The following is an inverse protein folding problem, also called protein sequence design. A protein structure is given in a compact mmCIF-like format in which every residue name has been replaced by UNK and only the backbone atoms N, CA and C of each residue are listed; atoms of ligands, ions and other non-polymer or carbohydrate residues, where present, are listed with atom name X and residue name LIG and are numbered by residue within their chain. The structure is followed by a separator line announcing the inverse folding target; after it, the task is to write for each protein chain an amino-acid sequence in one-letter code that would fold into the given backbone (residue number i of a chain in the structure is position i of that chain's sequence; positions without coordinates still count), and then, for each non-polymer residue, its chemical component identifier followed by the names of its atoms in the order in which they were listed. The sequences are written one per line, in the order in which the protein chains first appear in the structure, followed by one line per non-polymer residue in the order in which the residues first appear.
data_IF_602826805435
#
_entry.id   IF_602826805435
#
_cell.length_a   1.000
_cell.length_b   1.000
_cell.length_c   1.000
_cell.angle_alpha   90.00
_cell.angle_beta   90.00
_cell.angle_gamma   90.00
#
_symmetry.space_group_name_H-M   'P 1'
#
loop_
_entity.id
_entity.type
_entity.pdbx_description
1 polymer ?
#
# COMPACT_ATOMS: atom_id res chain seq x y z
N UNK A 1 3.60 39.26 13.08
CA UNK A 1 4.60 39.51 12.33
C UNK A 1 5.68 39.12 12.35
N UNK A 2 5.79 37.75 12.72
CA UNK A 2 7.70 37.31 12.92
C UNK A 2 7.61 35.99 11.98
N UNK A 3 6.80 35.74 11.91
CA UNK A 3 6.80 34.24 10.89
C UNK A 3 7.03 34.64 9.34
N UNK A 4 6.72 35.67 8.70
CA UNK A 4 6.89 36.14 7.69
C UNK A 4 8.35 36.31 7.21
N UNK A 5 9.34 37.52 7.99
CA UNK A 5 10.44 37.36 7.82
C UNK A 5 11.26 35.83 8.26
N UNK A 6 11.14 35.35 8.91
CA UNK A 6 11.44 33.89 9.20
C UNK A 6 11.92 33.19 7.67
N UNK A 7 10.52 33.14 7.32
CA UNK A 7 10.60 32.63 5.60
C UNK A 7 11.35 33.44 4.56
N UNK A 8 11.47 34.68 4.44
CA UNK A 8 12.08 35.49 3.47
C UNK A 8 13.78 34.85 4.26
N UNK A 9 13.96 34.96 5.33
CA UNK A 9 15.43 34.68 5.73
C UNK A 9 15.72 33.38 5.24
N UNK A 10 14.87 32.52 5.53
CA UNK A 10 15.23 30.86 5.00
C UNK A 10 15.24 31.27 3.36
N UNK A 11 14.79 32.09 3.05
CA UNK A 11 14.57 31.48 1.21
C UNK A 11 15.75 32.42 0.87
N UNK A 12 16.14 33.08 1.69
CA UNK A 12 17.71 34.12 0.85
C UNK A 12 19.09 33.09 1.42
N UNK A 13 19.04 32.24 2.41
CA UNK A 13 20.12 31.70 2.86
C UNK A 13 19.89 30.50 1.58
N UNK A 14 18.92 29.91 1.32
CA UNK A 14 18.66 28.82 0.53
C UNK A 14 18.83 29.27 -0.83
N UNK A 15 18.66 30.39 -1.42
CA UNK A 15 19.59 30.95 -2.21
C UNK A 15 20.90 31.42 -2.51
N UNK A 16 21.44 31.50 -1.51
CA UNK A 16 22.67 31.81 -1.35
C UNK A 16 23.20 29.88 -1.37
N UNK A 17 22.94 29.22 -0.91
CA UNK A 17 23.50 27.81 -1.00
C UNK A 17 23.49 27.58 -2.57
N UNK A 18 22.29 27.64 -3.01
CA UNK A 18 21.94 27.19 -4.20
C UNK A 18 23.13 27.77 -5.40
N UNK A 19 23.20 29.30 -5.52
CA UNK A 19 24.54 30.31 -6.05
C UNK A 19 26.18 29.62 -5.84
N UNK A 20 25.76 29.75 -5.05
CA UNK A 20 27.13 28.77 -4.13
C UNK A 20 27.80 27.44 -4.87
N UNK A 21 26.75 26.56 -4.57
CA UNK A 21 26.69 25.14 -5.33
C UNK A 21 26.68 25.41 -6.87
N UNK A 22 26.60 26.64 -7.07
CA UNK A 22 26.31 26.44 -8.65
C UNK A 22 27.78 27.13 -9.16
N UNK A 23 28.32 27.78 -8.87
CA UNK A 23 29.76 28.54 -8.84
C UNK A 23 31.10 27.82 -9.01
N UNK A 24 30.50 26.66 -8.48
CA UNK A 24 31.65 25.76 -8.44
C UNK A 24 31.78 24.21 -9.19
N UNK A 25 32.85 24.06 -10.13
CA UNK A 25 32.48 23.02 -11.15
C UNK A 25 31.76 21.79 -10.57
N UNK A 26 32.70 21.21 -9.14
CA UNK A 26 31.73 20.03 -8.56
C UNK A 26 30.78 20.31 -7.79
N UNK A 27 30.01 21.72 -8.02
CA UNK A 27 28.91 21.96 -7.10
C UNK A 27 28.05 21.60 -8.35
N UNK A 28 28.49 22.24 -9.42
CA UNK A 28 27.57 22.01 -10.61
C UNK A 28 27.67 20.33 -11.15
N UNK A 29 28.89 19.46 -11.12
CA UNK A 29 28.36 18.21 -11.01
C UNK A 29 27.86 17.40 -10.35
N UNK A 30 27.77 17.99 -8.59
CA UNK A 30 26.84 17.30 -7.83
C UNK A 30 25.36 17.37 -7.85
N UNK A 31 25.35 19.16 -8.45
CA UNK A 31 23.70 19.65 -8.72
C UNK A 31 23.22 18.70 -10.11
N UNK A 32 24.23 18.16 -10.57
CA UNK A 32 23.45 17.60 -12.23
C UNK A 32 23.33 16.02 -11.59
N UNK A 33 24.48 15.96 -10.57
CA UNK A 33 24.31 14.48 -10.36
C UNK A 33 22.52 13.87 -9.49
N UNK A 34 22.43 14.48 -8.57
CA UNK A 34 21.38 15.04 -7.91
C UNK A 34 19.95 15.12 -8.84
N UNK A 35 20.24 16.04 -9.85
CA UNK A 35 18.82 16.14 -10.36
C UNK A 35 18.78 14.81 -11.95
N UNK A 36 19.82 14.31 -12.01
CA UNK A 36 20.31 13.14 -12.79
C UNK A 36 20.21 11.68 -11.94
N UNK A 37 19.83 11.57 -10.63
CA UNK A 37 18.93 10.67 -10.46
C UNK A 37 18.07 10.49 -10.79
N UNK A 38 18.32 9.32 -12.08
CA UNK A 38 16.60 8.77 -12.00
C UNK A 38 16.00 8.69 -11.50
N UNK A 39 14.69 9.21 -11.64
CA UNK A 39 13.36 9.06 -10.72
C UNK A 39 13.27 7.37 -11.63
N UNK A 40 13.69 6.98 -10.74
CA UNK A 40 13.23 5.63 -10.93
C UNK A 40 12.01 5.40 -10.93
N UNK A 41 11.23 5.51 -12.08
CA UNK A 41 10.22 4.81 -12.71
C UNK A 41 10.65 3.35 -12.31
N UNK A 42 10.95 2.16 -11.67
CA UNK A 42 10.38 1.39 -11.01
C UNK A 42 9.14 1.34 -10.96
N UNK A 43 8.49 0.88 -12.15
CA UNK A 43 7.15 0.47 -11.68
C UNK A 43 6.21 0.25 -10.21
N UNK A 44 6.32 1.28 -9.60
CA UNK A 44 6.15 1.21 -8.32
C UNK A 44 4.57 0.29 -7.93
N UNK A 45 4.88 -0.96 -7.52
CA UNK A 45 3.03 -1.76 -7.18
C UNK A 45 2.68 -0.67 -6.48
N UNK A 46 1.29 -0.53 -7.35
CA UNK A 46 0.47 0.09 -6.52
C UNK A 46 0.26 -0.36 -4.77
N UNK A 47 -0.05 -1.30 -4.52
CA UNK A 47 -0.16 -2.20 -3.75
C UNK A 47 1.20 -2.81 -3.02
N UNK A 48 2.48 -1.51 -3.06
CA UNK A 48 3.54 -2.09 -2.34
C UNK A 48 3.61 -1.77 -0.60
N UNK A 49 2.45 -0.81 -0.69
CA UNK A 49 2.53 -0.64 1.18
C UNK A 49 1.67 -1.44 1.48
N UNK A 50 0.78 -2.03 0.94
CA UNK A 50 -0.21 -3.15 1.82
C UNK A 50 0.28 -4.72 1.74
N UNK A 51 1.58 -4.58 0.63
CA UNK A 51 2.00 -5.98 1.02
C UNK A 51 3.00 -6.08 1.93
N UNK A 52 3.80 -4.66 2.15
CA UNK A 52 5.01 -4.17 3.55
C UNK A 52 4.22 -4.86 4.82
N UNK A 53 2.47 -3.96 5.08
CA UNK A 53 1.99 -3.88 6.30
C UNK A 53 1.58 -5.72 6.03
N UNK A 54 0.71 -6.56 5.34
CA UNK A 54 0.85 -7.94 5.42
C UNK A 54 2.17 -8.56 5.75
N UNK A 55 3.36 -8.32 5.29
CA UNK A 55 4.19 -8.70 5.78
C UNK A 55 4.60 -8.52 7.36
N UNK A 56 4.71 -7.35 7.48
CA UNK A 56 4.30 -7.18 9.40
C UNK A 56 3.39 -7.63 10.49
N UNK A 57 2.27 -8.59 9.75
CA UNK A 57 1.17 -8.74 10.54
C UNK A 57 0.72 -10.04 10.24
N UNK A 58 1.90 -10.96 9.50
CA UNK A 58 1.91 -12.62 9.27
C UNK A 58 2.18 -13.46 10.35
N UNK A 59 2.64 -13.25 11.12
CA UNK A 59 3.35 -14.07 12.43
C UNK A 59 2.07 -13.77 13.22
N UNK A 60 1.59 -12.84 13.74
CA UNK A 60 0.13 -12.69 14.39
C UNK A 60 -0.48 -13.65 15.06
N UNK A 61 0.06 -14.06 16.62
CA UNK A 61 -0.89 -14.88 17.27
C UNK A 61 -2.14 -14.58 18.19
N UNK A 62 -2.36 -13.14 18.34
CA UNK A 62 -3.75 -12.91 18.98
C UNK A 62 -4.49 -12.57 17.84
N UNK A 63 -4.49 -12.72 16.63
CA UNK A 63 -5.70 -12.66 15.61
C UNK A 63 -5.88 -13.80 15.55
N UNK A 64 -7.20 -14.65 15.72
CA UNK A 64 -8.23 -15.73 16.03
C UNK A 64 -9.46 -15.74 15.47
N UNK A 65 -9.33 -15.41 13.77
CA UNK A 65 -10.69 -15.59 12.92
C UNK A 65 -10.69 -16.50 11.75
N UNK A 66 -12.14 -16.72 11.09
CA UNK A 66 -11.91 -17.44 10.20
C UNK A 66 -12.24 -16.46 9.49
N UNK A 67 -11.99 -16.66 8.24
CA UNK A 67 -12.13 -15.70 6.99
C UNK A 67 -12.18 -16.22 5.49
N UNK A 68 -13.27 -15.54 4.94
CA UNK A 68 -13.48 -15.60 3.53
C UNK A 68 -12.34 -16.02 2.59
N UNK A 69 -11.89 -16.48 1.96
CA UNK A 69 -10.19 -16.60 1.37
C UNK A 69 -10.31 -16.63 0.01
N UNK A 70 -10.55 -16.47 -0.94
CA UNK A 70 -10.38 -16.79 -2.16
C UNK A 70 -9.68 -17.26 -3.30
N UNK A 71 -9.96 -18.05 -3.44
CA UNK A 71 -8.91 -18.69 -5.00
C UNK A 71 -7.73 -18.06 -5.09
N UNK A 72 -6.89 -18.21 -4.93
CA UNK A 72 -5.90 -17.48 -5.75
C UNK A 72 -5.77 -17.16 -7.09
N UNK A 73 -6.09 -18.52 -7.94
CA UNK A 73 -6.02 -18.93 -9.21
C UNK A 73 -7.33 -18.61 -10.11
N UNK A 74 -8.39 -17.42 -9.58
CA UNK A 74 -9.06 -16.82 -10.10
C UNK A 74 -8.96 -15.97 -11.14
N UNK A 75 -9.86 -15.77 -12.25
CA UNK A 75 -9.79 -15.24 -13.20
C UNK A 75 -9.87 -14.38 -13.33
N UNK A 76 -9.30 -13.54 -14.22
CA UNK A 76 -8.47 -12.44 -14.34
C UNK A 76 -9.76 -11.15 -14.02
N UNK A 77 -10.43 -11.55 -15.10
CA UNK A 77 -11.81 -10.39 -15.11
C UNK A 77 -12.25 -10.69 -13.67
N UNK A 78 -12.21 -11.35 -12.62
CA UNK A 78 -12.94 -11.26 -11.05
C UNK A 78 -11.41 -10.65 -10.22
N UNK A 79 -10.59 -10.25 -10.44
CA UNK A 79 -9.87 -9.73 -9.99
C UNK A 79 -10.28 -8.70 -9.05
N UNK A 80 -11.10 -7.70 -9.72
CA UNK A 80 -11.69 -6.70 -8.71
C UNK A 80 -12.80 -7.38 -7.31
N UNK A 81 -13.51 -7.96 -7.89
CA UNK A 81 -14.38 -8.80 -6.68
C UNK A 81 -13.27 -9.68 -5.82
N UNK A 82 -12.19 -10.13 -6.12
CA UNK A 82 -11.26 -10.88 -5.30
C UNK A 82 -10.46 -10.16 -4.32
N UNK A 83 -10.03 -8.82 -5.10
CA UNK A 83 -9.85 -7.94 -4.35
C UNK A 83 -10.85 -7.28 -3.07
N UNK A 84 -11.65 -6.76 -3.81
CA UNK A 84 -13.23 -6.46 -2.41
C UNK A 84 -13.22 -7.35 -1.82
N UNK A 85 -13.28 -8.51 -1.75
CA UNK A 85 -13.37 -9.51 -1.06
C UNK A 85 -12.16 -9.50 0.00
N UNK A 86 -11.12 -9.13 0.06
CA UNK A 86 -9.91 -9.61 0.89
C UNK A 86 -9.88 -8.34 1.64
N UNK A 87 -10.16 -7.14 1.21
CA UNK A 87 -11.18 -5.76 1.72
C UNK A 87 -11.78 -6.11 2.98
N UNK A 88 -12.93 -6.56 2.59
CA UNK A 88 -14.33 -6.75 3.46
C UNK A 88 -13.66 -7.68 4.85
N UNK A 89 -13.15 -9.07 4.41
CA UNK A 89 -12.39 -9.48 5.41
C UNK A 89 -11.28 -9.02 5.96
N UNK A 90 -10.41 -8.07 5.71
CA UNK A 90 -9.49 -7.19 6.45
C UNK A 90 -10.62 -6.28 7.27
N UNK A 91 -11.52 -5.68 7.49
CA UNK A 91 -12.38 -5.30 7.91
C UNK A 91 -12.95 -6.13 9.45
N UNK A 92 -13.19 -7.46 8.84
CA UNK A 92 -13.65 -8.30 10.27
C UNK A 92 -12.44 -8.25 11.21
N UNK A 93 -10.89 -8.55 10.67
CA UNK A 93 -9.77 -8.58 11.33
C UNK A 93 -9.72 -7.58 11.97
N UNK A 94 -9.90 -6.38 11.53
CA UNK A 94 -10.03 -4.65 12.28
C UNK A 94 -10.91 -4.61 13.37
N UNK A 95 -12.20 -5.21 13.24
CA UNK A 95 -13.07 -5.39 14.03
C UNK A 95 -12.98 -6.07 15.42
N UNK A 96 -12.41 -7.43 14.92
CA UNK A 96 -12.16 -8.26 16.12
C UNK A 96 -10.61 -7.86 16.80
N UNK A 97 -10.10 -6.78 16.33
CA UNK A 97 -8.52 -6.30 16.82
C UNK A 97 -9.02 -5.53 17.72
N UNK A 98 -10.22 -4.15 17.70
CA UNK A 98 -9.99 -3.29 18.24
C UNK A 98 -10.87 -3.87 19.54
N UNK A 99 -12.18 -5.35 19.65
CA UNK A 99 -12.27 -5.75 20.99
C UNK A 99 -11.08 -6.55 21.72
N UNK A 100 -10.76 -7.28 21.16
CA UNK A 100 -9.56 -8.10 21.73
C UNK A 100 -8.34 -7.36 21.76
N UNK A 101 -8.22 -6.11 21.38
CA UNK A 101 -6.58 -5.05 21.59
C UNK A 101 -5.69 -5.94 21.06
N UNK A 102 -5.71 -6.04 19.45
CA UNK A 102 -4.28 -6.78 18.92
C UNK A 102 -2.79 -5.97 19.08
N UNK A 103 -2.12 -6.93 19.32
CA UNK A 103 -0.78 -6.14 19.21
C UNK A 103 -0.79 -5.44 17.51
N UNK A 104 -1.02 -5.73 16.19
CA UNK A 104 -1.16 -5.03 15.32
C UNK A 104 -1.79 -4.36 14.71
N UNK A 105 -2.96 -3.96 15.65
CA UNK A 105 -4.15 -3.19 15.55
C UNK A 105 -3.84 -1.94 14.54
N UNK A 106 -3.13 -1.17 14.28
CA UNK A 106 -2.65 -0.10 13.33
C UNK A 106 -2.31 -0.82 12.27
N UNK A 107 -1.33 -1.61 12.31
CA UNK A 107 -0.72 -2.18 11.05
C UNK A 107 -2.21 -2.83 9.96
N UNK A 108 -3.09 -3.35 10.45
CA UNK A 108 -4.38 -4.23 9.96
C UNK A 108 -5.53 -3.17 9.71
N UNK A 109 -5.08 -1.44 10.39
CA UNK A 109 -6.09 -0.18 9.75
C UNK A 109 -5.22 0.27 8.45
N UNK A 110 -4.13 0.56 8.47
CA UNK A 110 -3.33 0.75 7.27
C UNK A 110 -3.34 -0.27 6.26
N UNK A 111 -3.36 -1.26 6.56
CA UNK A 111 -3.60 -2.27 5.21
C UNK A 111 -5.27 -2.04 4.42
N UNK A 112 -6.19 -1.73 5.66
CA UNK A 112 -7.45 -1.53 5.14
C UNK A 112 -8.15 -0.30 4.75
N UNK A 113 -6.95 0.92 5.14
CA UNK A 113 -7.38 1.79 4.59
C UNK A 113 -6.71 1.88 2.94
N UNK A 114 -4.93 1.87 3.15
CA UNK A 114 -4.15 1.59 1.80
C UNK A 114 -4.75 0.88 0.74
N UNK A 115 -5.23 0.04 1.01
CA UNK A 115 -5.89 -1.33 0.11
C UNK A 115 -7.47 -0.44 -0.38
N UNK A 116 -7.94 0.10 -0.11
CA UNK A 116 -8.91 0.47 -0.57
C UNK A 116 -8.79 1.50 -1.13
N UNK A 117 -7.73 2.65 -0.87
CA UNK A 117 -7.35 3.71 -1.95
C UNK A 117 -6.56 3.15 -3.08
N UNK A 118 -6.27 2.00 -2.69
CA UNK A 118 -5.35 1.49 -3.69
C UNK A 118 -6.52 0.38 -5.07
N UNK A 119 -7.81 0.02 -4.01
CA UNK A 119 -8.92 -0.14 -5.41
C UNK A 119 -9.40 0.97 -6.36
N UNK A 120 -10.06 1.79 -5.06
CA UNK A 120 -10.40 2.93 -5.75
C UNK A 120 -9.42 3.84 -7.25
N UNK A 121 -8.24 3.97 -7.06
CA UNK A 121 -7.41 4.47 -7.70
C UNK A 121 -7.14 3.29 -9.01
N UNK A 122 -7.36 2.39 -8.61
CA UNK A 122 -7.17 1.13 -10.18
C UNK A 122 -8.49 1.03 -10.68
N UNK A 123 -8.79 1.93 -11.59
CA UNK A 123 -10.17 0.71 -12.51
C UNK A 123 -9.84 -0.36 -12.66
N UNK A 124 -9.65 -1.59 -12.04
CA UNK A 124 -9.23 -2.51 -11.66
C UNK A 124 -10.77 -3.04 -13.15
N UNK A 125 -10.56 -4.20 -13.99
CA UNK A 125 -11.51 -4.26 -15.30
C UNK A 125 -12.62 -4.89 -14.66
N UNK A 126 -13.08 -4.35 -14.01
CA UNK A 126 -14.93 -4.50 -13.44
C UNK A 126 -15.55 -5.03 -15.24
N UNK A 127 -15.74 -6.27 -15.43
CA UNK A 127 -16.05 -6.28 -16.74
C UNK A 127 -17.30 -6.91 -16.17
N UNK A 128 -18.50 -6.63 -15.97
CA UNK A 128 -19.80 -6.68 -15.44
C UNK A 128 -20.43 -7.85 -16.35
N UNK A 129 -19.82 -8.88 -16.69
CA UNK A 129 -20.05 -9.97 -17.10
C UNK A 129 -20.01 -11.22 -17.08
N UNK A 130 -19.52 -11.47 -15.86
CA UNK A 130 -18.73 -12.54 -15.01
C UNK A 130 -19.64 -13.10 -14.43
N UNK A 131 -20.21 -14.34 -14.74
CA UNK A 131 -20.26 -15.02 -12.71
C UNK A 131 -19.44 -15.37 -12.00
N UNK A 132 -18.29 -14.58 -11.43
CA UNK A 132 -17.22 -14.27 -9.95
C UNK A 132 -18.07 -15.39 -8.54
N UNK A 133 -17.56 -15.72 -8.17
CA UNK A 133 -18.23 -16.02 -6.80
C UNK A 133 -18.36 -14.67 -5.86
N UNK A 134 -19.52 -14.52 -4.85
CA UNK A 134 -19.43 -13.75 -4.06
C UNK A 134 -18.64 -14.62 -3.12
N UNK A 135 -18.69 -13.24 -1.81
CA UNK A 135 -16.98 -13.85 -0.82
C UNK A 135 -17.52 -14.82 0.03
N UNK A 136 -18.75 -15.23 0.42
CA UNK A 136 -19.08 -16.18 1.29
C UNK A 136 -19.50 -17.18 0.41
N UNK A 137 -19.17 -17.09 -0.87
CA UNK A 137 -18.95 -18.72 -1.08
C UNK A 137 -17.83 -19.35 -1.43
N UNK A 138 -16.63 -18.54 -0.63
CA UNK A 138 -15.20 -19.05 -0.79
C UNK A 138 -15.29 -19.72 0.39
N UNK A 139 -13.91 -20.63 0.31
CA UNK A 139 -13.66 -21.17 1.90
C UNK A 139 -13.27 -20.35 2.86
N UNK A 140 -13.80 -20.24 4.30
CA UNK A 140 -12.87 -20.00 5.31
C UNK A 140 -11.78 -20.75 5.66
N UNK A 141 -10.64 -19.84 6.47
CA UNK A 141 -9.25 -19.76 6.07
C UNK A 141 -9.09 -19.26 7.49
N UNK A 142 -8.10 -19.76 8.27
CA UNK A 142 -7.14 -19.08 9.53
C UNK A 142 -6.59 -18.20 8.70
N UNK A 143 -6.40 -17.40 9.45
CA UNK A 143 -5.46 -15.58 9.19
C UNK A 143 -4.08 -15.75 8.80
N UNK A 144 -3.69 -17.34 9.21
CA UNK A 144 -2.25 -17.24 8.89
C UNK A 144 -2.73 -17.59 6.92
N UNK A 145 -3.42 -18.62 6.46
CA UNK A 145 -3.91 -18.77 5.05
C UNK A 145 -4.42 -17.84 4.38
N UNK A 146 -5.60 -17.37 5.08
CA UNK A 146 -5.76 -15.68 4.61
C UNK A 146 -4.89 -14.71 4.37
N UNK A 147 -3.86 -14.34 4.92
CA UNK A 147 -2.76 -13.36 4.92
C UNK A 147 -1.84 -13.90 3.80
N UNK A 148 -1.79 -15.39 3.49
CA UNK A 148 -0.87 -16.06 2.43
C UNK A 148 -1.35 -16.01 1.02
N UNK A 149 -2.49 -16.16 1.02
CA UNK A 149 -3.39 -15.91 0.08
C UNK A 149 -3.56 -14.33 -0.69
N UNK A 150 -3.64 -13.85 -0.27
CA UNK A 150 -4.02 -12.05 -0.18
C UNK A 150 -2.51 -11.79 -0.61
N UNK A 151 -1.18 -11.87 -0.17
CA UNK A 151 -0.05 -11.67 -0.42
C UNK A 151 -0.23 -12.17 -1.61
N UNK A 152 -0.19 -13.55 -2.55
CA UNK A 152 -0.40 -14.32 -3.26
C UNK A 152 -1.01 -13.18 -4.40
N UNK A 153 -2.38 -12.75 -4.30
CA UNK A 153 -3.51 -12.40 -5.23
C UNK A 153 -2.60 -10.86 -5.81
N UNK A 154 -1.98 -9.85 -4.45
CA UNK A 154 -1.39 -9.08 -4.68
C UNK A 154 -0.36 -8.81 -5.51
N UNK A 155 0.60 -9.76 -4.99
CA UNK A 155 1.88 -9.86 -5.83
C UNK A 155 1.35 -10.15 -7.50
N UNK A 156 0.53 -10.31 -7.67
CA UNK A 156 0.27 -10.70 -9.15
C UNK A 156 -0.24 -9.89 -10.54
N UNK A 157 -0.67 -8.49 -9.26
CA UNK A 157 -1.12 -7.27 -9.54
C UNK A 157 0.06 -6.21 -9.59
N UNK A 158 1.05 -7.20 -9.05
CA UNK A 158 2.37 -6.21 -9.42
C UNK A 158 3.13 -6.34 -10.51
N UNK A 159 3.09 -7.29 -11.39
CA UNK A 159 3.90 -8.11 -12.90
C UNK A 159 3.09 -7.02 -13.44
#
# INVERSE_FOLDING_TARGET
QKTHLKSICLQYQLYLLLNSLLKNEMGLIIFFLCAYVPKTAAGHCKWAEVLKDLELIKTSKDIDVSLYTADTDEDVKCQEPVMRCFLLEMKVILQECRIKNCSKTRDVLNIWKNGNASLENNKLNSTTSAKCKECEEYEEKNFTEFIQSFVKVIQRQCK
#
